data_IF_280579733521
#
_entry.id   IF_280579733521
#
_cell.length_a   1.000
_cell.length_b   1.000
_cell.length_c   1.000
_cell.angle_alpha   90.00
_cell.angle_beta   90.00
_cell.angle_gamma   90.00
#
_symmetry.space_group_name_H-M   'P 1'
#
loop_
_entity.id
_entity.type
_entity.pdbx_description
1 polymer ?
#
# COMPACT_ATOMS: atom_id res chain seq x y z
N UNK A 1 -10.78 -18.38 10.06
CA UNK A 1 -9.77 -17.60 9.66
C UNK A 1 -9.83 -15.92 10.11
N UNK A 2 -8.98 -15.40 10.73
CA UNK A 2 -8.84 -13.67 10.76
C UNK A 2 -7.84 -12.82 9.93
N UNK A 3 -8.49 -11.99 10.16
CA UNK A 3 -7.96 -11.30 8.74
C UNK A 3 -7.69 -9.43 9.31
N UNK A 4 -6.38 -8.97 9.11
CA UNK A 4 -6.22 -7.79 9.69
C UNK A 4 -5.83 -6.95 8.08
N UNK A 5 -6.37 -5.62 8.31
CA UNK A 5 -6.43 -4.33 7.53
C UNK A 5 -5.37 -3.87 8.05
N UNK A 6 -4.26 -3.21 6.76
CA UNK A 6 -3.25 -2.32 7.48
C UNK A 6 -3.04 -1.56 6.46
N UNK A 7 -3.66 -0.14 7.36
CA UNK A 7 -3.75 0.89 5.87
C UNK A 7 -2.36 1.71 6.39
N UNK A 8 -1.33 2.32 5.70
CA UNK A 8 -0.77 3.19 5.54
C UNK A 8 -0.53 4.46 4.87
N UNK A 9 -1.34 5.39 5.59
CA UNK A 9 -2.35 6.74 4.48
C UNK A 9 -0.69 7.70 3.76
N UNK A 10 -0.53 8.09 2.59
CA UNK A 10 0.05 8.23 1.28
C UNK A 10 0.89 7.62 1.25
N UNK A 11 1.13 6.29 1.14
CA UNK A 11 2.20 5.34 0.65
C UNK A 11 1.86 5.07 -0.90
N UNK A 12 2.43 6.19 -1.84
CA UNK A 12 3.09 5.59 -3.09
C UNK A 12 4.12 4.74 -3.57
N UNK A 13 3.72 4.31 -4.32
CA UNK A 13 4.34 3.13 -5.40
C UNK A 13 5.65 3.72 -5.36
N UNK A 14 5.77 4.62 -5.78
CA UNK A 14 6.92 5.68 -6.92
C UNK A 14 8.20 5.71 -5.48
N UNK A 15 7.38 6.65 -3.79
CA UNK A 15 7.96 6.13 -2.69
C UNK A 15 8.83 4.98 -2.05
N UNK A 16 7.51 3.68 -2.61
CA UNK A 16 8.51 2.77 -1.69
C UNK A 16 9.74 1.87 -2.77
N UNK A 17 9.15 1.93 -3.71
CA UNK A 17 10.28 1.48 -5.01
C UNK A 17 11.49 2.29 -4.50
N UNK A 18 11.80 3.32 -3.90
CA UNK A 18 13.14 4.15 -3.63
C UNK A 18 13.30 4.03 -2.42
N UNK A 19 12.56 3.72 -1.29
CA UNK A 19 13.38 3.73 0.06
C UNK A 19 13.63 1.58 0.17
N UNK A 20 14.29 2.15 1.44
CA UNK A 20 14.73 0.87 2.24
C UNK A 20 13.36 -0.26 2.66
N UNK A 21 12.85 -0.75 2.89
CA UNK A 21 11.60 -0.81 3.24
C UNK A 21 11.58 -2.71 3.67
N UNK A 22 12.44 -3.42 4.29
CA UNK A 22 12.89 -4.60 3.84
C UNK A 22 11.49 -5.81 4.50
N UNK A 23 10.76 -5.10 5.48
CA UNK A 23 9.52 -5.90 5.99
C UNK A 23 8.58 -5.82 4.69
N UNK A 24 8.60 -4.56 3.95
CA UNK A 24 7.43 -4.36 3.09
C UNK A 24 7.42 -5.02 1.81
N UNK A 25 9.05 -5.20 1.36
CA UNK A 25 9.78 -6.23 0.19
C UNK A 25 9.51 -7.10 0.76
N UNK A 26 9.92 -7.82 2.18
CA UNK A 26 9.55 -9.56 2.08
C UNK A 26 8.09 -9.81 1.78
N UNK A 27 7.43 -8.82 1.67
CA UNK A 27 5.63 -8.99 1.63
C UNK A 27 5.25 -9.02 0.22
N UNK A 28 6.54 -8.20 -0.84
CA UNK A 28 6.25 -7.89 -2.18
C UNK A 28 6.40 -9.60 -2.33
N UNK A 29 8.02 -9.61 -2.47
CA UNK A 29 8.54 -11.36 -2.78
C UNK A 29 7.56 -11.78 -2.22
N UNK A 30 7.15 -12.41 -1.15
CA UNK A 30 6.67 -13.55 -0.77
C UNK A 30 5.03 -13.67 -0.74
N UNK A 31 4.18 -12.58 -1.07
CA UNK A 31 3.20 -12.63 -1.15
C UNK A 31 2.26 -11.90 -2.66
N UNK A 32 1.00 -11.63 -2.80
CA UNK A 32 0.26 -10.91 -4.00
C UNK A 32 0.80 -9.61 -3.58
N UNK A 33 0.60 -8.88 -4.59
CA UNK A 33 1.43 -7.59 -5.17
C UNK A 33 1.00 -6.86 -6.11
N UNK A 34 0.78 -5.08 -6.24
CA UNK A 34 0.66 -4.89 -7.33
C UNK A 34 1.17 -3.14 -6.99
N UNK A 35 1.94 -2.78 -7.44
CA UNK A 35 2.66 -1.27 -7.67
C UNK A 35 1.85 -0.29 -8.69
N UNK A 36 0.48 -0.53 -9.22
CA UNK A 36 -0.37 0.04 -9.93
C UNK A 36 -1.82 0.27 -9.22
N UNK A 37 -1.69 0.04 -8.00
CA UNK A 37 -3.03 0.23 -7.76
C UNK A 37 -4.10 1.80 -7.57
N UNK A 38 -5.00 1.55 -7.87
CA UNK A 38 -5.73 2.99 -8.15
C UNK A 38 -7.01 3.55 -7.15
N UNK A 39 -6.56 4.82 -6.90
CA UNK A 39 -7.55 5.16 -5.72
C UNK A 39 -8.80 5.78 -6.43
N UNK A 40 -9.65 6.46 -5.21
CA UNK A 40 -10.76 6.83 -5.57
C UNK A 40 -10.52 8.71 -6.10
N UNK A 41 -11.18 9.47 -6.87
CA UNK A 41 -11.51 11.03 -6.82
C UNK A 41 -12.20 11.42 -5.93
N UNK A 42 -11.88 12.81 -5.06
CA UNK A 42 -10.45 12.76 -4.86
C UNK A 42 -9.79 12.15 -4.28
N UNK A 43 -8.28 12.02 -4.18
CA UNK A 43 -7.78 11.30 -3.89
C UNK A 43 -6.88 11.93 -2.27
N UNK A 44 -8.08 11.65 -1.21
CA UNK A 44 -7.72 12.20 0.29
C UNK A 44 -7.82 11.09 0.92
N UNK A 45 -7.65 11.24 2.16
CA UNK A 45 -7.87 10.33 3.11
C UNK A 45 -9.23 9.64 3.53
N UNK A 46 -10.05 10.71 3.79
CA UNK A 46 -11.27 10.11 3.76
C UNK A 46 -12.06 9.11 3.06
N UNK A 47 -12.41 9.77 1.65
CA UNK A 47 -13.24 8.95 0.51
C UNK A 47 -11.85 7.51 -0.16
N UNK A 48 -10.94 7.78 0.87
CA UNK A 48 -9.57 6.72 0.00
C UNK A 48 -10.11 5.39 1.25
N UNK A 49 -10.86 5.70 2.46
CA UNK A 49 -10.48 4.56 3.71
C UNK A 49 -11.88 4.51 4.33
N UNK A 50 -13.38 5.22 3.34
CA UNK A 50 -14.42 4.47 3.62
C UNK A 50 -14.99 4.33 2.43
#
# INVERSE_FOLDING_TARGET
>A
MKTILVIIDGCRSDGLEQAKTPNIDHMIENGAHTMNARTVTPSITLPAHF
#
